data_IF_733551150423
#
_entry.id   IF_733551150423
#
_cell.length_a   1.000
_cell.length_b   1.000
_cell.length_c   1.000
_cell.angle_alpha   90.00
_cell.angle_beta   90.00
_cell.angle_gamma   90.00
#
_symmetry.space_group_name_H-M   'P 1'
#
loop_
_entity.id
_entity.type
_entity.pdbx_description
1 polymer ?
#
# COMPACT_ATOMS: atom_id res chain seq x y z
N UNK A 1 -11.28 9.52 27.90
CA UNK A 1 -11.07 8.55 27.81
C UNK A 1 -10.58 7.80 26.32
N UNK A 2 -9.63 6.55 27.06
CA UNK A 2 -8.92 5.80 25.47
C UNK A 2 -10.87 4.94 25.50
N UNK A 3 -11.38 4.69 23.97
CA UNK A 3 -11.76 4.24 23.47
C UNK A 3 -11.40 2.82 23.58
N UNK A 4 -12.10 1.58 23.79
CA UNK A 4 -11.69 0.12 24.17
C UNK A 4 -11.50 0.21 22.74
N UNK A 5 -10.32 -1.01 21.54
CA UNK A 5 -10.51 -1.72 20.49
C UNK A 5 -11.13 -2.80 20.58
N UNK A 6 -12.41 -2.55 19.40
CA UNK A 6 -13.08 -3.68 19.05
C UNK A 6 -12.48 -4.58 18.11
N UNK A 7 -12.14 -4.07 16.96
CA UNK A 7 -11.51 -4.67 15.69
C UNK A 7 -10.50 -3.96 15.37
N UNK A 8 -8.92 -4.28 14.31
CA UNK A 8 -8.31 -3.42 13.65
C UNK A 8 -8.87 -4.36 12.38
N UNK A 9 -8.49 -4.01 11.43
CA UNK A 9 -9.16 -4.58 9.78
C UNK A 9 -8.13 -3.37 8.71
N UNK A 10 -7.29 -4.13 8.37
CA UNK A 10 -6.07 -4.07 7.07
C UNK A 10 -6.89 -4.31 5.81
N UNK A 11 -7.02 -3.08 5.00
CA UNK A 11 -7.57 -3.17 3.96
C UNK A 11 -6.38 -2.70 2.77
N UNK A 12 -6.36 -2.81 1.62
CA UNK A 12 -5.93 -2.27 0.16
C UNK A 12 -6.86 -1.52 -1.02
N UNK A 13 -7.25 -0.60 -1.16
CA UNK A 13 -7.73 0.27 -1.83
C UNK A 13 -7.34 1.68 -2.45
N UNK A 14 -7.72 1.09 -3.48
CA UNK A 14 -7.37 2.36 -4.73
C UNK A 14 -7.78 3.68 -4.19
N UNK A 15 -6.74 4.28 -4.23
CA UNK A 15 -6.86 6.02 -3.86
C UNK A 15 -8.02 6.64 -4.27
N UNK A 16 -8.91 7.04 -3.84
CA UNK A 16 -9.94 7.83 -4.90
C UNK A 16 -11.39 7.03 -5.54
N UNK A 17 -11.34 5.95 -4.92
CA UNK A 17 -12.23 4.95 -5.63
C UNK A 17 -12.72 4.03 -4.89
N UNK A 18 -12.22 4.02 -3.10
CA UNK A 18 -13.24 3.75 -2.31
C UNK A 18 -14.49 3.74 -2.19
N UNK A 19 -15.45 2.29 -2.50
CA UNK A 19 -16.73 1.91 -2.29
C UNK A 19 -17.06 1.15 -1.60
N UNK A 20 -18.79 0.80 -1.38
CA UNK A 20 -18.93 -0.31 -0.87
C UNK A 20 -18.92 -1.54 -1.40
N UNK A 21 -18.34 -1.58 -2.58
CA UNK A 21 -18.43 -3.18 -3.16
C UNK A 21 -16.99 -3.73 -2.64
N UNK A 22 -17.38 -5.03 -2.64
CA UNK A 22 -15.77 -5.73 -2.32
C UNK A 22 -14.17 -5.56 -2.92
N UNK A 23 -13.48 -5.29 -1.82
CA UNK A 23 -13.05 -6.08 -0.63
C UNK A 23 -13.78 -4.81 0.42
N UNK A 24 -13.72 -4.03 0.41
CA UNK A 24 -14.44 -2.97 1.14
C UNK A 24 -15.54 -3.22 2.09
N UNK A 25 -16.50 -3.51 1.55
CA UNK A 25 -18.19 -3.63 1.83
C UNK A 25 -18.05 -5.06 2.97
N UNK A 26 -17.98 -6.12 2.62
CA UNK A 26 -17.87 -7.11 3.44
C UNK A 26 -16.85 -6.91 4.86
N UNK A 27 -15.65 -6.48 4.51
CA UNK A 27 -14.92 -6.26 6.24
C UNK A 27 -15.39 -5.25 6.67
N UNK A 28 -15.64 -4.06 5.90
CA UNK A 28 -16.21 -3.01 7.15
C UNK A 28 -17.73 -3.33 7.96
N UNK A 29 -18.74 -4.10 7.25
CA UNK A 29 -19.77 -4.82 7.29
C UNK A 29 -19.93 -5.59 8.17
N UNK A 30 -18.56 -6.50 8.58
CA UNK A 30 -18.42 -7.29 9.56
C UNK A 30 -17.94 -6.59 10.94
N UNK A 31 -17.08 -5.78 10.50
CA UNK A 31 -16.50 -5.20 11.80
C UNK A 31 -17.93 -3.89 12.54
N UNK A 32 -19.34 -3.88 11.31
CA UNK A 32 -20.15 -2.75 12.08
C UNK A 32 -19.57 -1.50 11.75
N UNK A 33 -18.94 -0.82 10.99
CA UNK A 33 -18.19 0.41 10.58
C UNK A 33 -19.20 0.66 9.92
N UNK A 34 -19.68 2.16 9.67
CA UNK A 34 -20.05 3.06 8.77
C UNK A 34 -19.15 3.46 7.28
N UNK A 35 -19.85 2.31 6.61
CA UNK A 35 -18.87 1.76 4.99
C UNK A 35 -18.76 3.61 3.87
N UNK A 36 -19.96 3.70 4.39
CA UNK A 36 -20.21 5.30 3.18
C UNK A 36 -19.46 6.05 3.76
N UNK A 37 -19.55 6.46 4.86
CA UNK A 37 -18.39 7.46 6.35
C UNK A 37 -16.92 7.42 5.85
N UNK A 38 -16.56 6.07 5.80
CA UNK A 38 -15.60 5.84 5.01
C UNK A 38 -14.79 6.15 3.73
N UNK A 39 -15.52 5.11 3.22
CA UNK A 39 -15.38 5.52 1.58
C UNK A 39 -15.50 6.98 1.42
N UNK A 40 -16.15 7.91 2.05
CA UNK A 40 -16.02 9.41 1.56
C UNK A 40 -14.93 10.15 2.09
N UNK A 41 -14.80 9.70 3.39
CA UNK A 41 -13.26 10.27 4.22
C UNK A 41 -11.90 9.75 3.44
N UNK A 42 -11.83 8.40 2.86
CA UNK A 42 -10.56 7.96 2.47
C UNK A 42 -10.44 8.55 1.32
N UNK A 43 -11.63 8.74 0.36
CA UNK A 43 -11.72 9.20 -0.80
C UNK A 43 -10.93 11.04 -0.78
N UNK A 44 -11.48 11.77 -0.24
CA UNK A 44 -11.07 13.18 0.40
C UNK A 44 -9.69 13.36 0.51
N UNK A 45 -8.98 12.51 1.45
CA UNK A 45 -7.29 11.75 2.13
C UNK A 45 -6.73 11.73 1.28
N UNK A 46 -7.43 10.61 -0.01
CA UNK A 46 -5.92 9.92 -1.13
C UNK A 46 -6.39 10.87 -2.26
N UNK A 47 -6.84 11.54 -2.26
CA UNK A 47 -8.11 12.11 -3.77
C UNK A 47 -5.92 12.72 -4.58
N UNK A 48 -5.39 13.11 -3.70
CA UNK A 48 -3.79 13.35 -4.39
C UNK A 48 -3.15 12.12 -5.14
N UNK A 49 -3.16 11.26 -4.96
CA UNK A 49 -2.36 9.74 -4.80
C UNK A 49 -3.59 9.32 -6.20
N UNK A 50 -4.85 9.59 -6.03
CA UNK A 50 -5.44 8.50 -7.03
C UNK A 50 -4.62 7.93 -8.22
N UNK A 51 -5.22 6.49 -8.59
CA UNK A 51 -4.72 5.44 -9.64
C UNK A 51 -3.55 4.90 -8.60
N UNK A 52 -3.29 5.20 -7.20
CA UNK A 52 -2.56 4.19 -6.77
C UNK A 52 -3.29 3.04 -5.76
N UNK A 53 -2.89 1.63 -5.30
CA UNK A 53 -3.15 1.25 -4.40
C UNK A 53 -2.77 1.77 -2.95
N UNK A 54 -3.55 1.91 -2.38
CA UNK A 54 -2.91 2.83 -1.00
C UNK A 54 -3.67 1.57 0.30
N UNK A 55 -2.70 0.97 1.00
CA UNK A 55 -2.66 0.14 2.20
C UNK A 55 -3.41 0.82 3.70
N UNK A 56 -5.08 0.51 4.01
CA UNK A 56 -5.56 1.06 4.90
C UNK A 56 -5.75 0.06 6.50
N UNK A 57 -4.97 1.05 7.37
CA UNK A 57 -5.22 0.36 8.77
C UNK A 57 -6.51 0.59 9.10
N UNK A 58 -7.67 0.33 9.62
CA UNK A 58 -8.83 0.62 10.15
C UNK A 58 -8.68 0.10 11.55
N UNK A 59 -8.88 1.31 12.65
CA UNK A 59 -9.23 0.65 14.41
C UNK A 59 -10.65 0.84 14.21
N UNK A 60 -11.28 0.11 14.56
CA UNK A 60 -12.90 0.09 15.30
C UNK A 60 -12.93 -0.01 16.48
N UNK A 61 -13.81 0.53 17.07
CA UNK A 61 -13.97 0.91 18.68
C UNK A 61 -15.25 -0.09 19.06
N UNK A 62 -15.20 -0.48 20.58
CA UNK A 62 -16.80 -1.14 20.49
C UNK A 62 -17.83 -0.15 20.47
N UNK A 63 -17.42 1.06 20.55
CA UNK A 63 -19.30 2.66 20.04
C UNK A 63 -19.44 2.37 18.74
N UNK A 64 -18.74 1.29 18.24
CA UNK A 64 -18.82 1.58 16.44
C UNK A 64 -18.05 2.60 15.81
N UNK A 65 -17.28 3.37 16.41
CA UNK A 65 -16.43 4.82 16.02
C UNK A 65 -15.57 3.86 15.45
N UNK A 66 -14.91 4.41 14.12
CA UNK A 66 -13.75 3.98 13.51
C UNK A 66 -12.76 5.33 13.39
N UNK A 67 -11.21 4.72 13.78
CA UNK A 67 -10.01 5.61 12.49
C UNK A 67 -9.18 4.89 11.98
N UNK A 68 -8.44 5.53 10.92
CA UNK A 68 -8.05 4.92 9.91
C UNK A 68 -6.84 5.79 9.43
N UNK A 69 -6.05 4.95 9.34
CA UNK A 69 -4.87 5.10 8.79
C UNK A 69 -4.35 4.83 7.78
N UNK A 70 -3.72 5.53 6.49
CA UNK A 70 -3.36 5.28 5.22
C UNK A 70 -1.97 5.27 5.42
N UNK A 71 -1.35 4.49 4.74
CA UNK A 71 0.26 3.95 4.56
C UNK A 71 0.44 4.51 3.32
N UNK A 72 2.04 4.47 3.01
CA UNK A 72 2.87 4.64 1.56
C UNK A 72 2.21 3.46 0.59
N UNK A 73 1.81 3.59 -0.34
CA UNK A 73 1.35 2.21 -1.57
C UNK A 73 2.78 1.21 -1.15
N UNK A 74 2.20 -0.29 -1.93
CA UNK A 74 2.88 -0.48 -1.62
C UNK A 74 4.15 -1.08 -2.55
N UNK A 75 5.23 -1.73 -2.09
CA UNK A 75 6.88 -1.32 -2.81
C UNK A 75 6.35 -2.23 -4.09
N UNK A 76 5.55 -3.15 -4.02
CA UNK A 76 5.58 -3.44 -5.21
C UNK A 76 4.81 -3.21 -6.25
N UNK A 77 3.64 -2.34 -5.96
CA UNK A 77 3.09 -1.58 -6.93
C UNK A 77 3.47 -0.07 -7.48
N UNK A 78 4.66 0.43 -6.45
CA UNK A 78 5.67 1.32 -6.88
C UNK A 78 6.59 1.19 -8.16
N UNK A 79 6.90 0.11 -7.85
CA UNK A 79 8.00 -0.74 -8.53
C UNK A 79 7.12 -1.29 -10.54
N UNK A 80 6.50 -1.77 -9.96
CA UNK A 80 5.30 -1.48 -11.65
C UNK A 80 5.33 -0.88 -12.09
N UNK A 81 4.83 0.73 -11.52
CA UNK A 81 4.65 1.60 -11.72
C UNK A 81 5.98 2.31 -12.27
N UNK A 82 7.39 2.63 -11.68
CA UNK A 82 8.63 2.59 -12.30
C UNK A 82 8.66 1.51 -13.18
N UNK A 83 8.38 0.63 -13.33
CA UNK A 83 9.24 -0.72 -14.39
C UNK A 83 8.37 -0.12 -15.55
N UNK A 84 7.04 0.24 -15.51
CA UNK A 84 5.90 0.38 -16.89
C UNK A 84 5.38 -0.82 -16.65
N UNK A 85 5.37 -1.90 -15.65
CA UNK A 85 4.73 -3.11 -15.82
C UNK A 85 3.41 -3.34 -15.09
N UNK A 86 2.29 -4.02 -15.61
CA UNK A 86 1.28 -4.40 -15.45
C UNK A 86 1.09 -5.11 -14.50
N UNK A 87 2.18 -6.38 -14.88
CA UNK A 87 2.36 -7.53 -14.09
C UNK A 87 3.33 -7.82 -14.10
N UNK A 88 3.85 -8.20 -12.73
CA UNK A 88 5.22 -8.79 -12.05
C UNK A 88 5.30 -9.87 -12.66
N UNK A 89 6.05 -10.91 -12.79
CA UNK A 89 6.76 -12.42 -12.88
C UNK A 89 6.23 -13.44 -12.59
N UNK A 90 5.28 -14.29 -12.82
CA UNK A 90 5.13 -15.36 -12.12
C UNK A 90 6.53 -16.33 -11.39
N UNK A 91 7.21 -16.11 -12.34
CA UNK A 91 8.89 -17.54 -11.85
C UNK A 91 9.81 -16.06 -12.02
N UNK A 92 10.60 -15.55 -10.95
CA UNK A 92 11.46 -14.47 -10.65
C UNK A 92 12.50 -14.63 -10.49
N UNK A 93 12.87 -15.89 -10.31
CA UNK A 93 14.41 -16.29 -10.39
C UNK A 93 14.76 -16.82 -11.78
N UNK A 94 13.93 -17.14 -12.86
CA UNK A 94 13.98 -17.52 -13.89
C UNK A 94 13.66 -16.59 -15.38
N UNK A 95 12.29 -15.81 -15.14
CA UNK A 95 12.01 -15.14 -16.32
C UNK A 95 11.97 -13.40 -15.29
N UNK A 96 12.64 -12.96 -16.31
CA UNK A 96 13.30 -11.22 -15.76
C UNK A 96 12.23 -10.66 -16.52
N UNK A 97 10.97 -9.45 -15.99
CA UNK A 97 10.62 -9.45 -16.71
C UNK A 97 10.58 -7.80 -17.05
N UNK A 98 11.49 -7.08 -16.41
CA UNK A 98 11.90 -5.78 -16.57
C UNK A 98 13.28 -5.36 -16.30
N UNK A 99 14.09 -4.00 -16.42
CA UNK A 99 15.20 -3.74 -15.56
C UNK A 99 14.93 -2.35 -15.11
N UNK A 100 15.64 -2.35 -13.74
CA UNK A 100 14.98 -0.85 -13.29
C UNK A 100 16.38 -0.36 -12.69
N UNK A 101 16.63 0.99 -13.30
CA UNK A 101 18.02 1.78 -12.62
C UNK A 101 17.75 1.60 -10.91
N UNK A 102 18.39 1.45 -10.19
CA UNK A 102 18.83 1.83 -8.74
C UNK A 102 18.30 3.17 -8.49
N UNK A 103 18.87 4.35 -9.03
CA UNK A 103 18.38 5.42 -8.81
C UNK A 103 16.68 5.69 -8.77
N UNK A 104 15.79 4.95 -9.41
CA UNK A 104 14.19 4.66 -9.15
C UNK A 104 14.00 4.39 -8.40
N UNK A 105 14.37 2.90 -7.83
CA UNK A 105 14.57 1.88 -6.61
C UNK A 105 14.99 3.30 -5.31
N UNK A 106 15.99 3.76 -5.49
CA UNK A 106 16.30 4.84 -4.33
C UNK A 106 15.56 5.79 -4.02
N UNK A 107 14.37 6.05 -4.77
CA UNK A 107 13.77 7.21 -5.20
C UNK A 107 12.29 6.86 -4.38
N UNK A 108 11.68 5.47 -4.67
CA UNK A 108 10.43 4.36 -4.14
C UNK A 108 11.29 4.32 -2.40
N UNK A 109 12.41 4.11 -2.61
CA UNK A 109 12.66 3.95 -1.10
C UNK A 109 12.18 5.00 -0.05
N UNK A 110 13.15 6.45 -0.37
CA UNK A 110 12.37 7.45 0.02
C UNK A 110 11.06 7.88 0.17
N UNK A 111 9.99 7.71 -1.05
CA UNK A 111 9.07 7.78 -0.52
C UNK A 111 8.41 6.65 0.69
N UNK A 112 8.90 5.85 0.75
CA UNK A 112 8.62 4.63 1.46
C UNK A 112 9.66 4.54 3.10
N UNK A 113 10.58 5.69 3.04
CA UNK A 113 10.91 5.86 4.39
C UNK A 113 10.32 5.88 5.47
N UNK A 114 9.02 6.24 5.84
CA UNK A 114 8.61 6.43 7.03
C UNK A 114 7.82 5.30 6.94
N UNK A 115 7.94 4.45 6.42
CA UNK A 115 7.02 2.98 6.63
C UNK A 115 7.98 2.15 6.90
N UNK A 116 9.17 1.98 6.46
CA UNK A 116 10.05 0.92 6.57
C UNK A 116 11.36 1.19 7.66
N UNK A 117 11.61 0.10 8.36
CA UNK A 117 12.33 -0.39 9.70
C UNK A 117 13.51 -0.24 8.74
N UNK A 118 14.33 0.99 8.30
CA UNK A 118 15.89 1.06 7.72
C UNK A 118 16.29 2.20 8.36
N UNK A 119 17.72 2.24 8.46
CA UNK A 119 18.32 3.23 9.31
C UNK A 119 18.91 4.41 7.90
N UNK A 120 18.32 3.83 7.25
CA UNK A 120 19.50 5.06 6.41
C UNK A 120 18.30 4.67 4.28
N UNK A 121 19.03 5.94 4.02
CA UNK A 121 18.73 5.60 2.10
C UNK A 121 19.11 4.26 1.77
N UNK A 122 19.91 3.51 2.25
CA UNK A 122 20.57 2.86 0.97
C UNK A 122 19.99 1.61 1.59
N UNK A 123 20.16 1.46 3.08
CA UNK A 123 19.26 0.30 3.27
C UNK A 123 18.19 0.29 3.05
N UNK A 124 17.22 1.43 3.03
CA UNK A 124 15.95 1.20 2.81
C UNK A 124 15.67 1.15 0.94
N UNK A 125 16.65 1.08 0.34
CA UNK A 125 17.30 0.76 -1.04
C UNK A 125 17.55 -0.32 -1.40
N UNK A 126 17.91 -1.35 -0.08
CA UNK A 126 17.92 -2.94 -0.53
C UNK A 126 16.79 -3.50 0.07
N UNK A 127 16.38 -3.06 0.75
CA UNK A 127 14.56 -3.44 0.62
C UNK A 127 14.05 -3.27 -0.48
N UNK A 128 13.70 -2.43 -0.64
CA UNK A 128 13.09 -2.41 -2.36
C UNK A 128 14.09 -3.27 -3.49
N UNK A 129 15.03 -3.25 -3.27
CA UNK A 129 15.69 -3.79 -4.28
C UNK A 129 15.29 -5.79 -4.39
N UNK A 130 15.05 -5.74 -2.96
CA UNK A 130 14.83 -7.09 -2.31
C UNK A 130 13.26 -7.53 -3.08
N UNK A 131 12.32 -6.62 -2.74
CA UNK A 131 11.29 -6.59 -3.69
C UNK A 131 11.11 -6.84 -4.78
N UNK A 132 12.06 -6.06 -5.75
CA UNK A 132 12.05 -6.35 -7.18
C UNK A 132 12.64 -7.21 -7.46
N UNK A 133 13.39 -7.90 -7.00
CA UNK A 133 13.91 -9.41 -7.32
C UNK A 133 12.61 -10.42 -6.98
N UNK A 134 12.05 -10.09 -6.11
CA UNK A 134 11.31 -11.12 -5.87
C UNK A 134 9.83 -11.15 -7.03
N UNK A 135 9.56 -9.78 -7.96
CA UNK A 135 8.76 -9.60 -8.80
C UNK A 135 9.12 -9.96 -10.33
N UNK A 136 10.62 -10.25 -10.09
CA UNK A 136 11.72 -10.25 -11.87
C UNK A 136 11.78 -9.34 -12.65
N UNK A 137 12.30 -8.39 -11.36
CA UNK A 137 12.55 -7.08 -11.99
C UNK A 137 14.13 -6.86 -11.79
N UNK A 138 14.80 -6.76 -12.53
CA UNK A 138 16.38 -6.65 -11.99
C UNK A 138 17.15 -5.38 -12.17
N UNK A 139 17.68 -5.08 -11.01
CA UNK A 139 18.02 -4.20 -10.63
C UNK A 139 19.28 -3.31 -11.32
N UNK A 140 19.71 -2.78 -12.34
CA UNK A 140 20.77 -1.94 -12.67
C UNK A 140 21.24 -0.48 -12.05
N UNK A 141 22.30 -0.62 -12.45
CA UNK A 141 23.75 0.37 -12.10
C UNK A 141 23.16 1.37 -13.22
#
# INVERSE_FOLDING_TARGET
>A
MAKKVSKVVKLQVVAGKANPAPPVGPALGQAGVNIMGFCKEFNERTKAQAGLIIPVEITVFEDRSFTFITKTPPAAVLLKKAAKLDKASGEPNKNKVAKLPRAEAMKIAETKMQDLNAADIEAATRIIEGTARSMGIEIVD
#
